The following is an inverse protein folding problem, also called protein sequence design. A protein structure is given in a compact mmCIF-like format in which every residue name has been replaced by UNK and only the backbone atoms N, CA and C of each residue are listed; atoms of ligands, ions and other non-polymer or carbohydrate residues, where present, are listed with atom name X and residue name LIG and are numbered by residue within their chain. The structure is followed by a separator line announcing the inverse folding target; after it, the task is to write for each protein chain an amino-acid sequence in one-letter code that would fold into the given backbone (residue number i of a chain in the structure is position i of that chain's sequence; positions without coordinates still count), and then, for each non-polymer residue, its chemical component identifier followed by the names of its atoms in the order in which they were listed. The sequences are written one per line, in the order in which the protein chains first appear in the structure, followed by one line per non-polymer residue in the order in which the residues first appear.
data_IF_721117650968
#
_entry.id   IF_721117650968
#
_cell.length_a   1.000
_cell.length_b   1.000
_cell.length_c   1.000
_cell.angle_alpha   90.00
_cell.angle_beta   90.00
_cell.angle_gamma   90.00
#
_symmetry.space_group_name_H-M   'P 1'
#
loop_
_entity.id
_entity.type
_entity.pdbx_description
1 polymer ?
#
# COMPACT_ATOMS: atom_id res chain seq x y z
N UNK A 1 -82.48 72.63 9.57
CA UNK A 1 -82.91 71.53 8.69
C UNK A 1 -81.57 70.84 9.33
N UNK A 2 -82.00 69.81 9.91
CA UNK A 2 -80.83 68.82 10.58
C UNK A 2 -81.29 67.35 10.30
N UNK A 3 -79.59 66.47 9.81
CA UNK A 3 -79.41 65.47 9.19
C UNK A 3 -80.57 64.74 9.95
N UNK A 4 -81.25 63.29 9.09
CA UNK A 4 -81.41 62.34 9.54
C UNK A 4 -81.21 61.26 8.35
N UNK A 5 -80.27 60.76 8.01
CA UNK A 5 -79.82 59.63 7.38
C UNK A 5 -79.67 58.85 8.43
N UNK A 6 -80.36 57.66 8.62
CA UNK A 6 -80.22 56.36 9.45
C UNK A 6 -79.57 55.63 8.95
N UNK A 7 -78.06 55.57 9.78
CA UNK A 7 -77.03 54.56 9.47
C UNK A 7 -78.17 53.06 8.80
N UNK A 8 -77.47 52.55 7.51
CA UNK A 8 -78.31 51.62 6.75
C UNK A 8 -76.79 49.98 7.42
N UNK A 9 -77.65 49.39 8.79
CA UNK A 9 -76.84 48.60 9.51
C UNK A 9 -76.04 46.97 8.73
N UNK A 10 -77.62 47.53 7.62
CA UNK A 10 -76.97 46.38 6.67
C UNK A 10 -75.86 46.61 6.05
N UNK A 11 -75.84 47.40 5.22
CA UNK A 11 -74.51 47.63 4.36
C UNK A 11 -73.14 47.54 5.48
N UNK A 12 -73.72 48.47 6.81
CA UNK A 12 -72.25 48.28 8.14
C UNK A 12 -71.89 46.81 8.52
N UNK A 13 -73.18 45.77 8.71
CA UNK A 13 -72.83 44.45 8.68
C UNK A 13 -71.89 43.67 7.56
N UNK A 14 -72.64 44.11 6.21
CA UNK A 14 -71.58 43.83 5.38
C UNK A 14 -69.86 44.22 5.22
N UNK A 15 -70.20 45.52 5.24
CA UNK A 15 -68.72 45.73 5.08
C UNK A 15 -67.88 45.20 6.29
N UNK A 16 -67.79 45.03 7.43
CA UNK A 16 -67.30 44.86 8.98
C UNK A 16 -67.05 42.89 8.72
N UNK A 17 -68.29 42.52 7.67
CA UNK A 17 -68.02 41.00 7.50
C UNK A 17 -66.91 40.81 6.64
N UNK A 18 -66.66 41.26 5.49
CA UNK A 18 -65.76 41.75 4.73
C UNK A 18 -64.58 41.85 5.00
N UNK A 19 -64.61 42.97 6.07
CA UNK A 19 -63.15 43.54 6.91
C UNK A 19 -62.45 42.56 7.53
N UNK A 20 -63.27 41.40 8.23
CA UNK A 20 -63.19 40.49 8.87
C UNK A 20 -62.67 39.60 8.12
N UNK A 21 -63.38 39.10 6.65
CA UNK A 21 -62.69 38.10 6.06
C UNK A 21 -61.10 38.48 4.83
N UNK A 22 -61.28 39.72 4.88
CA UNK A 22 -59.52 40.52 4.38
C UNK A 22 -58.99 39.75 4.98
N UNK A 23 -59.01 40.56 6.62
CA UNK A 23 -58.01 40.37 7.73
C UNK A 23 -57.68 38.64 8.24
N UNK A 24 -58.66 37.94 7.92
CA UNK A 24 -58.48 36.66 7.90
C UNK A 24 -57.63 35.81 7.03
N UNK A 25 -57.93 36.26 6.01
CA UNK A 25 -57.07 36.17 4.68
C UNK A 25 -55.66 36.65 5.05
N UNK A 26 -55.60 37.88 4.76
CA UNK A 26 -54.15 38.60 5.43
C UNK A 26 -53.65 37.72 6.70
N UNK A 27 -53.97 37.66 7.49
CA UNK A 27 -53.27 36.53 8.55
C UNK A 27 -53.32 35.16 7.70
N UNK A 28 -53.81 34.43 7.04
CA UNK A 28 -53.65 33.16 6.48
C UNK A 28 -52.23 33.17 5.79
N UNK A 29 -52.43 34.76 4.91
CA UNK A 29 -50.71 34.69 4.14
C UNK A 29 -49.74 35.15 4.60
N UNK A 30 -49.70 35.12 5.38
CA UNK A 30 -49.03 35.87 6.74
C UNK A 30 -48.19 34.66 7.23
N UNK A 31 -48.83 33.80 7.76
CA UNK A 31 -48.99 32.71 8.30
C UNK A 31 -48.20 31.41 7.18
N UNK A 32 -48.40 31.53 6.18
CA UNK A 32 -48.09 30.93 5.25
C UNK A 32 -46.33 31.06 4.69
N UNK A 33 -46.22 32.56 4.41
CA UNK A 33 -44.97 33.05 4.69
C UNK A 33 -43.89 32.62 5.85
N UNK A 34 -44.35 33.05 7.11
CA UNK A 34 -43.82 32.14 7.93
C UNK A 34 -43.46 31.06 8.02
N UNK A 35 -44.50 30.05 7.80
CA UNK A 35 -44.10 28.99 7.49
C UNK A 35 -43.48 28.76 6.49
N UNK A 36 -43.30 29.28 5.20
CA UNK A 36 -42.37 29.36 3.94
C UNK A 36 -40.87 29.58 4.46
N UNK A 37 -40.71 30.84 4.82
CA UNK A 37 -39.51 31.65 5.66
C UNK A 37 -38.41 30.39 6.81
N UNK A 38 -39.42 29.59 7.88
CA UNK A 38 -39.30 28.84 8.43
C UNK A 38 -38.62 27.18 7.84
N UNK A 39 -39.04 26.87 6.98
CA UNK A 39 -38.79 25.75 6.25
C UNK A 39 -37.65 25.77 5.54
N UNK A 40 -37.56 27.12 4.82
CA UNK A 40 -36.46 27.66 3.75
C UNK A 40 -35.20 27.79 5.19
N UNK A 41 -35.28 28.33 6.04
CA UNK A 41 -34.16 28.45 7.37
C UNK A 41 -33.63 27.50 7.99
N UNK A 42 -34.63 26.38 8.07
CA UNK A 42 -34.55 24.75 8.22
C UNK A 42 -33.69 24.06 7.05
N UNK A 43 -33.86 23.99 5.82
CA UNK A 43 -33.31 23.72 4.54
C UNK A 43 -31.79 24.46 4.77
N UNK A 44 -31.91 25.50 4.78
CA UNK A 44 -30.58 26.40 5.21
C UNK A 44 -29.57 26.08 6.04
N UNK A 45 -30.53 25.59 6.93
CA UNK A 45 -29.15 25.50 8.16
C UNK A 45 -28.94 23.76 8.36
N UNK A 46 -29.40 22.72 7.59
CA UNK A 46 -29.78 21.66 7.06
C UNK A 46 -28.17 21.44 6.08
N UNK A 47 -28.70 22.29 5.14
CA UNK A 47 -27.37 22.30 3.86
C UNK A 47 -26.16 23.13 4.65
N UNK A 48 -26.24 23.90 5.49
CA UNK A 48 -24.91 24.42 6.20
C UNK A 48 -24.01 22.87 6.86
N UNK A 49 -25.35 22.53 7.90
CA UNK A 49 -24.62 21.07 8.99
C UNK A 49 -24.16 20.14 7.87
N UNK A 50 -24.81 19.89 6.49
CA UNK A 50 -23.98 18.63 6.04
C UNK A 50 -22.50 19.54 5.13
N UNK A 51 -22.37 20.64 4.99
CA UNK A 51 -21.54 21.77 4.34
C UNK A 51 -20.18 21.56 5.54
N UNK A 52 -20.54 21.67 6.55
CA UNK A 52 -19.26 22.24 7.39
C UNK A 52 -18.82 20.63 7.59
N UNK A 53 -19.86 19.36 8.03
CA UNK A 53 -19.50 17.93 8.26
C UNK A 53 -18.64 17.37 7.01
N UNK A 54 -18.97 17.89 5.79
CA UNK A 54 -18.37 17.31 4.71
C UNK A 54 -16.54 18.59 4.46
N UNK A 55 -16.57 19.56 5.20
CA UNK A 55 -15.74 19.91 5.14
C UNK A 55 -14.55 19.40 6.20
N UNK A 56 -15.26 19.20 7.48
CA UNK A 56 -14.45 18.58 8.54
C UNK A 56 -13.78 17.13 8.19
N UNK A 57 -14.82 16.50 7.50
CA UNK A 57 -14.14 15.18 6.89
C UNK A 57 -13.17 15.07 6.00
N UNK A 58 -12.97 16.36 5.43
CA UNK A 58 -12.17 16.50 4.20
C UNK A 58 -10.75 16.85 5.23
N UNK A 59 -11.41 17.62 5.86
CA UNK A 59 -9.67 17.90 6.77
C UNK A 59 -9.10 16.86 7.18
N UNK A 60 -9.67 16.00 7.88
CA UNK A 60 -9.18 14.82 8.56
C UNK A 60 -8.61 14.07 7.59
N UNK A 61 -9.27 13.66 6.53
CA UNK A 61 -8.66 12.89 5.52
C UNK A 61 -6.84 13.14 5.06
N UNK A 62 -7.35 14.69 4.76
CA UNK A 62 -6.23 15.61 4.12
C UNK A 62 -5.02 15.82 4.87
N UNK A 63 -5.14 15.40 5.99
CA UNK A 63 -4.03 15.91 7.13
C UNK A 63 -3.11 14.54 7.16
N UNK A 64 -1.95 14.88 7.93
CA UNK A 64 -1.04 14.19 7.91
C UNK A 64 -1.13 12.87 7.99
N UNK A 65 -0.90 11.54 8.52
CA UNK A 65 -1.15 10.48 9.47
C UNK A 65 0.15 10.20 10.10
N UNK A 66 -0.84 10.28 11.45
CA UNK A 66 0.17 8.79 12.09
C UNK A 66 0.90 7.88 11.56
N UNK A 67 2.07 7.19 12.32
CA UNK A 67 2.05 5.72 11.75
C UNK A 67 1.30 4.75 12.04
N UNK A 68 0.45 4.61 12.84
CA UNK A 68 -0.55 3.67 12.69
C UNK A 68 -1.68 3.96 11.82
N UNK A 69 -2.08 5.04 11.80
CA UNK A 69 -3.09 5.61 10.52
C UNK A 69 -2.41 5.18 9.23
N UNK A 70 -0.89 5.54 9.05
CA UNK A 70 -0.42 5.10 7.31
C UNK A 70 -0.32 3.30 7.30
N UNK A 71 0.43 2.61 8.48
CA UNK A 71 -0.12 1.30 8.19
C UNK A 71 -1.56 1.02 7.71
N UNK A 72 -2.30 1.25 8.93
CA UNK A 72 -3.92 0.93 8.32
C UNK A 72 -4.55 1.25 7.15
N UNK A 73 -4.13 2.43 6.78
CA UNK A 73 -4.61 3.40 5.16
C UNK A 73 -3.61 2.44 4.12
N UNK A 74 -2.35 1.93 4.40
CA UNK A 74 -1.73 1.22 3.58
C UNK A 74 -2.41 -0.21 2.74
N UNK A 75 -2.52 -0.60 4.30
CA UNK A 75 -3.81 -2.37 4.36
C UNK A 75 -5.01 -2.05 3.30
N UNK A 76 -5.86 -1.18 4.08
CA UNK A 76 -7.25 -0.71 3.67
C UNK A 76 -7.24 -0.55 2.07
N UNK A 77 -6.20 0.20 1.57
CA UNK A 77 -6.16 1.01 0.01
C UNK A 77 -4.82 0.20 -0.74
N UNK A 78 -4.16 -0.87 -0.33
CA UNK A 78 -3.24 -1.44 -1.23
C UNK A 78 -3.60 -2.89 -0.87
N UNK A 79 -3.19 -3.45 0.43
CA UNK A 79 -3.15 -5.28 0.43
C UNK A 79 -4.24 -5.56 0.14
N UNK A 80 -5.32 -5.27 0.92
CA UNK A 80 -6.29 -5.73 0.90
C UNK A 80 -7.57 -5.88 -0.56
N UNK A 81 -7.15 -4.58 -1.51
CA UNK A 81 -7.50 -5.10 -2.49
C UNK A 81 -7.15 -5.71 -3.61
N UNK A 82 -5.78 -5.96 -3.27
CA UNK A 82 -4.84 -6.66 -4.05
C UNK A 82 -5.45 -8.11 -4.58
N UNK A 83 -5.08 -7.60 -6.53
CA UNK A 83 -5.43 -9.46 -7.06
C UNK A 83 -4.81 -9.81 -8.09
N UNK A 84 -4.39 -11.37 -8.24
CA UNK A 84 -3.76 -11.82 -8.75
C UNK A 84 -4.38 -11.93 -10.04
N UNK A 85 -3.69 -11.93 -11.34
CA UNK A 85 -3.83 -12.06 -12.58
C UNK A 85 -4.51 -13.86 -13.29
N UNK A 86 -5.43 -14.26 -14.20
CA UNK A 86 -5.42 -15.68 -14.28
C UNK A 86 -3.76 -15.96 -14.78
N UNK A 87 -3.45 -17.26 -14.70
CA UNK A 87 -2.26 -17.35 -15.73
C UNK A 87 -2.54 -17.51 -17.35
N UNK A 88 -3.61 -17.29 -17.62
CA UNK A 88 -3.79 -17.43 -19.15
C UNK A 88 -3.28 -15.93 -19.68
N UNK A 89 -3.92 -14.92 -18.49
CA UNK A 89 -3.80 -13.71 -19.19
C UNK A 89 -2.42 -13.09 -18.80
N UNK A 90 -1.65 -14.17 -18.12
CA UNK A 90 -0.25 -13.49 -17.35
C UNK A 90 1.24 -13.85 -18.28
N UNK A 91 2.35 -12.97 -17.91
CA UNK A 91 3.74 -13.58 -18.72
C UNK A 91 3.68 -14.61 -18.47
N UNK A 92 4.42 -15.24 -20.26
CA UNK A 92 4.74 -16.44 -20.21
C UNK A 92 6.12 -16.48 -19.87
N UNK A 93 6.85 -17.69 -19.13
CA UNK A 93 7.95 -18.35 -18.73
C UNK A 93 8.42 -18.74 -17.65
N UNK A 94 9.11 -20.19 -17.71
CA UNK A 94 9.22 -20.70 -16.57
C UNK A 94 10.24 -20.19 -15.35
N UNK A 95 10.37 -20.33 -14.36
CA UNK A 95 12.09 -20.31 -13.55
C UNK A 95 12.99 -21.16 -14.15
N UNK A 96 14.13 -20.93 -14.95
CA UNK A 96 14.93 -21.79 -15.02
C UNK A 96 15.84 -22.23 -13.93
N UNK A 97 16.18 -23.87 -14.13
CA UNK A 97 17.07 -24.09 -13.40
C UNK A 97 18.36 -23.68 -12.95
N UNK A 98 18.71 -23.85 -11.40
CA UNK A 98 19.65 -22.60 -10.97
C UNK A 98 21.37 -23.49 -11.32
N UNK A 99 21.64 -23.94 -12.92
CA UNK A 99 22.55 -24.31 -13.02
C UNK A 99 23.67 -24.03 -13.14
N UNK A 100 24.84 -24.09 -12.48
CA UNK A 100 26.01 -23.85 -12.20
C UNK A 100 25.99 -22.64 -11.22
N UNK A 101 24.95 -22.57 -10.82
CA UNK A 101 24.77 -21.70 -9.79
C UNK A 101 25.39 -21.80 -8.10
N UNK A 102 25.66 -21.24 -7.41
CA UNK A 102 26.32 -21.41 -5.65
C UNK A 102 24.93 -21.82 -5.38
N UNK A 103 24.93 -23.23 -3.99
CA UNK A 103 23.46 -23.67 -3.81
C UNK A 103 24.20 -23.69 -2.37
N UNK A 104 22.89 -23.20 -1.24
CA UNK A 104 23.11 -23.63 -0.20
C UNK A 104 22.96 -24.67 0.44
N UNK A 105 23.77 -25.36 1.27
CA UNK A 105 24.06 -26.40 2.09
C UNK A 105 23.03 -26.83 2.06
N UNK A 106 22.05 -26.37 3.27
CA UNK A 106 20.47 -26.40 4.34
C UNK A 106 20.13 -24.99 4.32
N UNK A 107 18.74 -25.35 4.39
CA UNK A 107 17.64 -24.43 5.11
C UNK A 107 17.01 -24.67 5.97
N UNK A 108 16.96 -23.56 6.75
CA UNK A 108 16.63 -23.64 8.71
C UNK A 108 15.66 -22.98 8.52
N UNK A 109 14.47 -23.41 9.66
CA UNK A 109 13.75 -22.06 10.20
C UNK A 109 14.24 -21.52 11.18
N UNK A 110 14.36 -20.16 10.78
CA UNK A 110 14.70 -18.92 11.61
C UNK A 110 13.49 -18.53 12.95
N UNK A 111 14.15 -19.59 13.88
CA UNK A 111 12.62 -19.26 14.96
C UNK A 111 12.74 -18.15 15.61
N UNK A 112 13.79 -17.09 15.45
CA UNK A 112 14.09 -15.75 16.79
C UNK A 112 13.16 -14.86 15.40
N UNK A 113 13.24 -14.85 14.48
CA UNK A 113 12.87 -14.14 13.21
C UNK A 113 11.40 -13.27 13.69
N UNK A 114 10.52 -13.93 14.07
CA UNK A 114 8.88 -12.93 14.71
C UNK A 114 9.13 -12.46 15.52
N UNK A 115 10.07 -12.61 16.72
CA UNK A 115 10.44 -12.19 17.72
C UNK A 115 11.25 -10.67 17.51
N UNK A 116 12.36 -10.94 16.96
CA UNK A 116 13.08 -10.24 16.69
C UNK A 116 12.45 -9.32 15.42
N UNK A 117 11.54 -9.24 14.81
CA UNK A 117 10.39 -8.29 13.95
C UNK A 117 9.55 -7.18 15.13
N UNK A 118 8.81 -8.20 16.05
CA UNK A 118 8.31 -7.17 17.28
C UNK A 118 9.05 -6.07 17.77
N UNK A 119 10.10 -6.91 18.49
CA UNK A 119 11.29 -5.97 19.00
C UNK A 119 11.73 -4.60 18.28
N UNK A 120 11.73 -4.97 16.98
CA UNK A 120 11.89 -3.63 16.00
C UNK A 120 10.92 -2.90 15.90
N UNK A 121 9.85 -3.59 15.62
CA UNK A 121 8.36 -2.87 15.47
C UNK A 121 8.04 -1.80 16.60
N UNK A 122 7.99 -2.28 17.68
CA UNK A 122 8.17 -2.13 18.88
C UNK A 122 8.95 -0.55 19.24
N UNK A 123 9.92 -1.03 18.77
CA UNK A 123 11.14 0.10 18.90
C UNK A 123 10.91 1.39 18.08
N UNK A 124 10.40 0.88 16.62
CA UNK A 124 10.36 2.21 15.45
C UNK A 124 9.02 2.73 16.15
N UNK A 125 7.70 2.43 16.85
CA UNK A 125 6.55 2.56 17.09
C UNK A 125 6.51 3.47 18.69
N UNK A 126 7.85 3.15 19.58
CA UNK A 126 8.26 3.89 20.72
C UNK A 126 9.03 5.22 19.82
N UNK A 127 9.75 5.06 18.95
CA UNK A 127 10.85 6.12 18.38
C UNK A 127 9.31 7.31 17.66
N UNK A 128 8.11 6.72 17.07
CA UNK A 128 7.33 7.62 16.15
C UNK A 128 5.83 8.04 16.96
N UNK A 129 5.49 6.99 18.31
CA UNK A 129 4.39 7.00 18.99
C UNK A 129 4.96 7.25 20.24
N UNK A 130 5.79 8.65 20.94
CA UNK A 130 6.11 8.23 21.92
C UNK A 130 4.85 8.43 23.27
N UNK A 131 5.12 7.44 24.45
CA UNK A 131 4.05 7.72 25.54
C UNK A 131 3.90 8.80 25.91
N UNK A 132 2.61 9.01 26.02
CA UNK A 132 2.02 10.21 26.80
C UNK A 132 2.37 11.47 26.41
N UNK A 133 2.14 11.65 24.55
CA UNK A 133 2.41 12.83 23.74
C UNK A 133 1.27 12.27 22.46
N UNK A 134 0.95 13.24 21.72
CA UNK A 134 -0.28 12.95 20.89
C UNK A 134 1.07 12.32 19.63
N UNK A 135 0.80 11.32 19.31
CA UNK A 135 1.26 10.74 18.26
C UNK A 135 1.67 11.78 16.80
N UNK A 136 2.58 12.19 16.49
CA UNK A 136 3.36 13.02 15.39
C UNK A 136 2.95 12.66 13.98
N UNK A 137 2.14 13.49 13.35
CA UNK A 137 1.06 12.99 11.95
C UNK A 137 2.53 13.55 10.69
N UNK A 138 3.64 12.56 10.51
CA UNK A 138 4.54 12.91 9.73
C UNK A 138 4.45 12.50 8.68
N UNK A 139 2.97 11.57 8.52
CA UNK A 139 3.16 10.65 7.34
C UNK A 139 2.21 10.94 5.95
N UNK A 140 2.31 10.72 4.65
CA UNK A 140 1.09 10.94 3.78
C UNK A 140 0.01 10.88 4.35
N UNK A 141 -1.22 11.44 3.45
CA UNK A 141 -2.64 11.53 4.11
C UNK A 141 -3.22 10.57 3.84
N UNK A 142 -4.29 10.38 4.12
CA UNK A 142 -5.58 9.04 4.05
C UNK A 142 -6.18 9.27 2.62
N UNK A 143 -6.29 10.90 2.39
CA UNK A 143 -6.75 11.17 0.75
C UNK A 143 -5.69 10.86 0.14
N UNK A 144 -4.48 11.23 -0.39
CA UNK A 144 -3.65 10.70 -0.95
C UNK A 144 -3.49 8.99 -0.78
N UNK A 145 -3.19 8.54 0.02
CA UNK A 145 -3.21 7.09 -0.14
C UNK A 145 -4.53 6.29 -0.74
N UNK A 146 -5.67 6.23 -0.50
CA UNK A 146 -6.91 6.53 -1.10
C UNK A 146 -6.76 6.42 -2.97
N UNK A 147 -6.68 7.49 -3.41
CA UNK A 147 -5.98 8.00 -4.56
C UNK A 147 -5.06 7.07 -5.13
N UNK A 148 -3.76 6.68 -4.33
CA UNK A 148 -2.95 6.07 -5.38
C UNK A 148 -3.26 4.46 -5.30
N UNK A 149 -4.26 3.84 -4.05
CA UNK A 149 -5.21 3.18 -3.90
C UNK A 149 -6.23 2.73 -4.60
N UNK A 150 -6.60 3.44 -5.43
CA UNK A 150 -7.77 3.68 -6.19
C UNK A 150 -7.15 3.27 -7.78
N UNK A 151 -6.22 4.15 -8.19
CA UNK A 151 -5.12 3.75 -9.33
C UNK A 151 -5.01 2.15 -9.35
N UNK A 152 -4.38 1.49 -8.21
CA UNK A 152 -3.48 0.55 -8.57
C UNK A 152 -4.21 -1.15 -7.82
N UNK A 153 -5.67 -0.52 -6.67
CA UNK A 153 -6.51 -1.75 -7.01
C UNK A 153 -7.01 -2.35 -8.49
N UNK A 154 -7.24 -1.55 -9.45
CA UNK A 154 -7.84 -2.33 -10.54
C UNK A 154 -6.38 -2.94 -11.21
N UNK A 155 -5.24 -3.15 -11.21
CA UNK A 155 -4.71 -3.56 -11.78
C UNK A 155 -4.27 -4.68 -11.08
N UNK A 156 -4.24 -6.54 -12.19
CA UNK A 156 -4.12 -7.92 -11.41
C UNK A 156 -2.55 -7.54 -11.68
N UNK A 157 -2.01 -8.49 -10.55
CA UNK A 157 -0.43 -9.31 -10.91
C UNK A 157 -0.32 -9.91 -12.11
N UNK A 158 0.04 -9.75 -13.16
CA UNK A 158 0.03 -10.66 -14.44
C UNK A 158 1.53 -10.94 -14.79
N UNK A 159 2.63 -9.74 -14.14
CA UNK A 159 4.09 -9.63 -14.51
C UNK A 159 4.72 -9.29 -13.03
N UNK A 160 6.28 -9.75 -13.58
CA UNK A 160 7.40 -9.03 -12.54
C UNK A 160 7.56 -7.66 -12.98
N UNK A 161 7.00 -6.79 -13.64
CA UNK A 161 6.66 -5.86 -13.78
C UNK A 161 5.57 -5.39 -13.11
N UNK A 162 4.69 -6.28 -13.07
CA UNK A 162 2.75 -5.22 -12.19
C UNK A 162 3.35 -5.50 -10.33
N UNK A 163 4.39 -6.54 -10.11
CA UNK A 163 4.51 -6.41 -9.03
C UNK A 163 5.76 -5.81 -8.39
N UNK A 164 6.86 -5.57 -9.25
CA UNK A 164 7.59 -4.34 -9.07
C UNK A 164 7.11 -3.00 -8.95
N UNK A 165 5.92 -2.45 -9.97
CA UNK A 165 5.64 -1.55 -9.45
C UNK A 165 4.43 -1.45 -8.07
N UNK A 166 3.94 -2.36 -8.00
CA UNK A 166 3.22 -2.81 -6.63
C UNK A 166 3.77 -2.45 -5.43
N UNK A 167 4.43 -2.94 -5.27
CA UNK A 167 5.81 -3.60 -4.14
C UNK A 167 6.79 -1.52 -4.45
N UNK A 168 6.72 -0.90 -5.26
CA UNK A 168 7.66 0.68 -5.15
C UNK A 168 6.49 0.84 -4.41
N UNK A 169 5.61 1.38 -4.77
CA UNK A 169 4.13 2.00 -4.65
C UNK A 169 3.32 1.63 -3.14
N UNK A 170 3.38 0.43 -3.36
CA UNK A 170 2.71 0.45 -2.04
C UNK A 170 3.47 -0.31 -0.73
N UNK A 171 4.78 0.06 -0.95
CA UNK A 171 5.66 -0.61 0.12
C UNK A 171 6.92 0.37 0.41
N UNK A 172 7.64 0.10 -0.49
CA UNK A 172 9.01 1.46 -0.50
C UNK A 172 8.68 2.59 -0.31
N UNK A 173 8.31 3.73 -1.00
CA UNK A 173 7.89 4.41 -0.69
C UNK A 173 8.11 4.83 0.35
N UNK A 174 6.66 4.08 1.31
CA UNK A 174 6.19 4.65 2.62
C UNK A 174 7.56 3.98 3.53
N UNK A 175 7.99 3.12 3.43
CA UNK A 175 9.07 2.38 4.41
C UNK A 175 10.16 3.65 3.91
N UNK A 176 10.62 4.01 2.58
CA UNK A 176 11.28 4.95 2.68
C UNK A 176 11.27 5.98 3.38
N UNK A 177 9.75 6.92 3.16
CA UNK A 177 9.06 7.90 4.39
C UNK A 177 9.55 7.94 5.76
N UNK A 178 9.37 6.46 6.12
CA UNK A 178 9.43 5.97 7.49
C UNK A 178 10.84 6.27 8.15
N UNK A 179 11.91 5.63 7.14
CA UNK A 179 13.28 5.76 7.64
C UNK A 179 13.66 7.13 7.69
N UNK A 180 13.12 7.72 7.06
CA UNK A 180 13.51 9.03 6.31
C UNK A 180 13.22 9.84 7.55
N UNK A 181 11.74 9.98 8.31
CA UNK A 181 11.80 10.63 9.56
C UNK A 181 12.50 10.18 10.70
N UNK A 182 12.83 8.50 10.76
CA UNK A 182 13.50 7.62 11.73
C UNK A 182 14.47 8.64 11.38
N UNK A 183 15.80 8.64 10.74
CA UNK A 183 16.91 9.38 10.28
C UNK A 183 17.24 10.92 11.56
N UNK A 184 15.80 11.61 11.48
CA UNK A 184 15.81 12.95 11.79
C UNK A 184 15.93 12.89 13.24
N UNK A 185 15.69 11.24 13.87
CA UNK A 185 15.80 11.34 15.42
C UNK A 185 17.71 10.56 15.72
N UNK A 186 17.81 11.28 16.53
CA UNK A 186 19.82 10.98 16.57
C UNK A 186 19.30 9.52 17.21
N UNK A 187 18.96 9.30 18.77
CA UNK A 187 19.01 7.74 19.36
C UNK A 187 18.45 6.78 17.96
N UNK A 188 17.20 6.94 17.40
CA UNK A 188 17.27 6.02 16.27
C UNK A 188 17.87 5.82 15.67
N UNK A 189 18.02 6.49 15.07
CA UNK A 189 19.41 6.60 13.85
C UNK A 189 20.49 5.78 14.25
N UNK A 190 21.27 5.97 15.51
CA UNK A 190 21.92 5.30 16.11
C UNK A 190 21.80 4.00 16.58
N UNK A 191 20.81 3.22 16.66
CA UNK A 191 20.19 2.25 17.57
C UNK A 191 19.85 1.43 16.31
N UNK A 192 19.61 2.27 15.12
CA UNK A 192 19.31 0.82 13.46
C UNK A 192 20.39 1.12 12.78
N UNK A 193 21.50 1.84 13.21
CA UNK A 193 22.54 2.04 12.09
C UNK A 193 22.32 2.99 11.25
N UNK A 194 21.22 3.75 10.85
CA UNK A 194 20.92 3.95 9.47
C UNK A 194 21.24 4.76 8.63
N UNK A 195 22.31 5.36 8.94
CA UNK A 195 22.97 6.61 8.12
C UNK A 195 22.52 7.51 7.90
N UNK A 196 22.42 8.16 6.65
CA UNK A 196 21.51 9.47 5.96
C UNK A 196 20.13 8.58 5.76
N UNK A 197 19.79 7.23 5.54
CA UNK A 197 19.03 6.70 4.93
C UNK A 197 19.15 5.53 4.03
N UNK A 198 18.37 5.11 3.29
CA UNK A 198 17.97 4.04 2.51
C UNK A 198 17.57 4.65 1.06
N UNK A 199 17.91 3.98 0.21
CA UNK A 199 17.75 4.08 -1.39
C UNK A 199 17.45 2.80 -1.84
N UNK A 200 16.34 2.46 -2.48
CA UNK A 200 15.65 1.42 -3.66
C UNK A 200 16.69 1.92 -4.93
N UNK A 201 17.24 0.48 -5.68
CA UNK A 201 17.70 0.95 -6.91
C UNK A 201 17.24 -0.32 -7.54
N UNK A 202 16.96 -0.02 -8.87
CA UNK A 202 16.76 -0.98 -9.79
C UNK A 202 18.17 -1.35 -10.86
N UNK A 203 19.05 -2.03 -10.61
CA UNK A 203 20.16 -2.18 -11.34
C UNK A 203 19.76 -2.63 -12.81
N UNK A 204 19.20 -1.99 -14.07
CA UNK A 204 19.31 -1.68 -15.29
C UNK A 204 21.12 -1.26 -15.23
N UNK A 205 21.99 -2.35 -15.58
CA UNK A 205 23.36 -1.93 -16.04
C UNK A 205 24.11 -1.03 -15.28
N UNK A 206 24.17 -0.81 -14.22
CA UNK A 206 25.50 0.19 -13.62
C UNK A 206 26.63 -0.43 -12.57
N UNK A 207 27.14 -1.60 -12.73
CA UNK A 207 28.75 -2.30 -12.61
C UNK A 207 29.72 -1.50 -13.98
N UNK A 208 29.54 -0.91 -14.29
CA UNK A 208 30.54 -0.59 -15.64
C UNK A 208 30.46 1.23 -15.49
N UNK A 209 30.80 1.85 -14.64
CA UNK A 209 31.58 3.16 -14.39
C UNK A 209 32.23 3.08 -13.12
N UNK A 210 33.71 2.45 -13.00
CA UNK A 210 34.48 2.48 -12.19
C UNK A 210 35.83 1.49 -12.28
N UNK A 211 36.09 1.48 -13.55
CA UNK A 211 37.70 2.70 -13.40
C UNK A 211 37.60 2.85 -15.07
N UNK A 212 38.36 3.70 -15.59
CA UNK A 212 39.35 4.07 -16.94
C UNK A 212 40.89 3.27 -16.19
N UNK A 213 40.44 2.09 -17.05
CA UNK A 213 42.24 1.65 -17.26
C UNK A 213 42.26 0.51 -18.54
N UNK A 214 42.85 2.05 -19.58
CA UNK A 214 43.10 1.22 -20.67
C UNK A 214 43.79 -0.18 -20.77
N UNK A 215 43.70 -1.04 -21.38
CA UNK A 215 44.29 -2.57 -21.84
C UNK A 215 43.07 -3.27 -22.44
N UNK A 216 43.21 -3.51 -23.96
CA UNK A 216 43.25 -4.49 -24.80
C UNK A 216 42.35 -5.92 -24.86
N UNK A 217 41.39 -5.08 -25.56
CA UNK A 217 40.50 -6.44 -26.31
C UNK A 217 40.66 -7.87 -25.78
N UNK A 218 39.47 -7.97 -25.16
CA UNK A 218 38.64 -9.58 -25.21
C UNK A 218 37.55 -9.71 -25.52
N UNK A 219 37.61 -10.36 -26.87
CA UNK A 219 36.31 -10.17 -27.67
C UNK A 219 35.64 -11.70 -27.26
N UNK A 220 35.33 -12.27 -25.98
CA UNK A 220 34.79 -13.11 -25.47
C UNK A 220 34.41 -13.59 -24.32
N UNK A 221 33.96 -12.14 -23.57
CA UNK A 221 33.02 -12.23 -22.39
C UNK A 221 31.48 -12.45 -23.00
N UNK A 222 31.11 -13.41 -23.35
CA UNK A 222 29.60 -13.23 -23.17
C UNK A 222 28.92 -12.36 -22.38
N UNK A 223 28.08 -11.45 -22.48
CA UNK A 223 27.63 -10.22 -21.93
C UNK A 223 26.25 -11.00 -21.31
N UNK A 224 26.43 -12.13 -20.38
CA UNK A 224 25.08 -12.45 -19.71
C UNK A 224 24.24 -10.96 -19.20
N UNK A 225 23.18 -10.74 -19.46
CA UNK A 225 22.69 -9.73 -19.29
C UNK A 225 22.49 -9.98 -17.13
N UNK A 226 22.85 -9.31 -16.38
CA UNK A 226 22.68 -9.51 -14.95
C UNK A 226 21.28 -9.75 -14.65
N UNK A 227 20.27 -10.87 -14.14
CA UNK A 227 19.07 -10.75 -13.71
C UNK A 227 18.33 -9.38 -13.53
N UNK A 228 17.32 -8.60 -13.27
CA UNK A 228 16.79 -7.46 -13.07
C UNK A 228 17.19 -7.43 -11.20
N UNK A 229 18.26 -7.19 -10.57
CA UNK A 229 18.30 -6.68 -9.15
C UNK A 229 18.01 -5.95 -8.25
N UNK A 230 17.12 -5.93 -7.85
CA UNK A 230 16.48 -4.89 -7.20
C UNK A 230 17.74 -4.41 -5.73
N UNK A 231 18.09 -3.68 -5.56
CA UNK A 231 19.20 -3.57 -4.37
C UNK A 231 19.00 -2.55 -3.55
N UNK A 232 18.89 -2.43 -2.20
CA UNK A 232 18.75 -1.63 -1.25
C UNK A 232 20.17 -1.49 -0.51
N UNK A 233 20.23 0.19 -0.67
CA UNK A 233 21.34 0.96 -0.48
C UNK A 233 21.56 1.46 0.96
N UNK A 234 22.27 1.36 2.24
CA UNK A 234 22.26 2.43 2.86
C UNK A 234 22.89 3.67 2.35
N UNK A 235 22.38 5.13 2.80
CA UNK A 235 23.44 5.84 1.92
C UNK A 235 24.33 6.55 3.36
N UNK A 236 25.26 6.91 3.38
CA UNK A 236 26.57 7.65 4.26
C UNK A 236 26.67 8.47 3.66
N UNK A 237 27.50 9.52 4.20
CA UNK A 237 27.50 10.68 3.74
C UNK A 237 28.91 10.91 2.51
N UNK A 238 29.44 9.63 2.12
CA UNK A 238 30.57 9.79 0.36
C UNK A 238 30.20 8.28 0.01
N UNK A 239 28.75 7.48 0.43
CA UNK A 239 28.99 6.05 -0.05
C UNK A 239 27.16 5.50 0.10
N UNK A 240 27.06 4.69 -0.77
CA UNK A 240 26.34 3.76 -0.80
C UNK A 240 26.41 2.46 -0.31
N UNK A 241 26.25 2.00 0.79
CA UNK A 241 27.02 0.41 1.11
C UNK A 241 25.16 -0.32 0.87
N UNK A 242 25.46 -1.39 -0.31
CA UNK A 242 24.69 -2.72 -0.49
C UNK A 242 23.95 -3.53 0.91
N UNK A 243 22.71 -3.33 1.39
CA UNK A 243 22.37 -3.90 2.61
C UNK A 243 22.02 -5.77 1.82
N UNK A 244 21.03 -5.39 0.99
CA UNK A 244 20.76 -6.50 0.71
C UNK A 244 20.18 -6.38 -1.05
N UNK A 245 19.97 -7.61 -1.39
CA UNK A 245 19.11 -7.38 -3.06
C UNK A 245 18.14 -8.26 -2.97
N UNK A 246 16.66 -7.91 -3.80
CA UNK A 246 15.72 -8.19 -3.44
C UNK A 246 15.12 -8.68 -5.16
N UNK A 247 14.64 -9.81 -5.32
CA UNK A 247 14.03 -10.33 -7.00
C UNK A 247 12.42 -10.54 -6.21
N UNK A 248 11.71 -10.41 -7.53
CA UNK A 248 10.18 -10.31 -7.63
C UNK A 248 9.71 -11.46 -8.28
N UNK A 249 9.10 -11.97 -7.92
CA UNK A 249 8.57 -13.53 -8.71
C UNK A 249 6.91 -13.48 -8.59
N UNK A 250 6.46 -12.93 -9.60
CA UNK A 250 5.03 -12.68 -9.44
C UNK A 250 3.92 -14.32 -9.18
N UNK A 251 2.86 -14.60 -8.53
CA UNK A 251 2.02 -16.14 -8.38
C UNK A 251 1.72 -16.74 -8.95
N UNK A 252 1.48 -16.16 -10.30
CA UNK A 252 1.38 -17.29 -12.06
C UNK A 252 3.18 -17.94 -11.83
N UNK A 253 4.32 -17.28 -11.39
CA UNK A 253 5.30 -18.25 -11.52
C UNK A 253 5.43 -19.06 -10.26
N UNK A 254 5.70 -18.11 -9.64
CA UNK A 254 5.70 -19.05 -7.90
C UNK A 254 4.41 -18.74 -6.98
N UNK A 255 3.33 -19.61 -6.93
CA UNK A 255 2.65 -19.73 -5.96
C UNK A 255 3.04 -19.48 -4.46
N UNK A 256 1.76 -18.70 -3.58
CA UNK A 256 1.92 -19.45 -2.14
C UNK A 256 1.75 -20.57 -2.32
N UNK A 257 1.32 -21.28 -2.52
CA UNK A 257 1.10 -22.70 -2.18
C UNK A 257 2.46 -23.41 -2.31
N UNK A 258 3.34 -23.12 -3.29
CA UNK A 258 4.43 -23.63 -4.08
C UNK A 258 5.55 -22.80 -2.48
N UNK A 259 5.42 -22.22 -2.38
CA UNK A 259 6.28 -21.39 -1.20
C UNK A 259 6.11 -22.19 0.11
N UNK A 260 5.09 -22.18 0.45
CA UNK A 260 3.96 -23.33 1.50
C UNK A 260 4.49 -24.40 1.97
N UNK A 261 4.57 -25.07 0.62
CA UNK A 261 4.95 -26.72 0.32
C UNK A 261 6.95 -26.88 0.18
N UNK A 262 7.18 -25.48 -0.36
CA UNK A 262 8.94 -25.45 -0.79
C UNK A 262 9.67 -25.22 0.56
N UNK A 263 9.22 -24.37 1.55
CA UNK A 263 9.68 -23.44 2.22
C UNK A 263 9.57 -24.63 3.48
N UNK A 264 10.80 -25.63 3.74
CA UNK A 264 10.93 -26.39 4.65
C UNK A 264 12.37 -26.54 5.35
N UNK A 265 12.32 -27.16 6.30
CA UNK A 265 13.87 -27.25 6.94
C UNK A 265 14.14 -28.40 5.81
N UNK A 266 15.66 -28.55 5.68
CA UNK A 266 16.12 -29.50 4.23
C UNK A 266 17.76 -29.50 4.55
N UNK A 267 18.07 -30.58 4.14
CA UNK A 267 19.65 -30.71 3.53
C UNK A 267 19.52 -30.48 1.83
N UNK A 268 19.32 -29.17 1.49
CA UNK A 268 19.18 -28.89 0.20
C UNK A 268 19.77 -29.63 -0.99
N UNK A 269 21.02 -29.22 -0.56
CA UNK A 269 21.97 -30.00 -0.97
C UNK A 269 21.67 -31.60 -1.95
N UNK A 270 21.65 -32.29 -0.74
CA UNK A 270 21.16 -33.63 -0.58
C UNK A 270 19.88 -34.11 -0.84
N UNK A 271 18.90 -33.41 -0.58
CA UNK A 271 17.57 -33.69 -0.80
C UNK A 271 17.01 -33.39 -2.24
N UNK A 272 17.71 -31.99 -3.31
CA UNK A 272 16.71 -31.17 -3.88
C UNK A 272 18.28 -31.87 -5.30
N UNK A 273 18.97 -31.07 -4.79
CA UNK A 273 20.39 -31.34 -5.88
C UNK A 273 20.89 -32.57 -6.41
N UNK A 274 21.25 -33.44 -5.59
CA UNK A 274 21.74 -34.49 -5.41
C UNK A 274 20.22 -35.78 -5.73
N UNK A 275 19.42 -35.87 -5.65
CA UNK A 275 18.41 -36.42 -5.63
C UNK A 275 18.04 -37.27 -7.72
N UNK A 276 18.46 -38.23 -7.23
CA UNK A 276 18.02 -38.81 -8.86
C UNK A 276 17.20 -39.18 -8.91
N UNK A 277 16.14 -39.34 -7.81
CA UNK A 277 14.53 -39.74 -7.87
C UNK A 277 13.62 -38.91 -8.31
N UNK A 278 12.71 -38.54 -9.45
CA UNK A 278 11.56 -37.96 -9.60
C UNK A 278 10.56 -39.07 -9.33
N UNK A 279 9.36 -38.62 -8.45
CA UNK A 279 8.51 -39.28 -7.68
C UNK A 279 7.27 -39.61 -9.33
N UNK A 280 7.02 -40.73 -9.71
CA UNK A 280 6.27 -40.99 -10.60
C UNK A 280 4.55 -40.26 -10.64
N UNK A 281 4.56 -39.89 -12.01
CA UNK A 281 2.71 -39.66 -12.10
C UNK A 281 1.74 -40.51 -12.05
N UNK A 282 1.83 -41.55 -10.92
CA UNK A 282 0.40 -42.06 -10.73
C UNK A 282 -0.65 -41.50 -9.53
N UNK A 283 -1.60 -42.21 -10.03
CA UNK A 283 -3.08 -41.70 -9.10
C UNK A 283 -2.93 -41.23 -7.73
N UNK A 284 -1.89 -42.77 -7.43
CA UNK A 284 -1.71 -42.63 -5.33
C UNK A 284 -0.23 -41.35 -5.22
N UNK A 285 -0.07 -41.13 -6.04
CA UNK A 285 1.56 -40.60 -6.16
C UNK A 285 1.27 -38.78 -6.47
N UNK A 286 0.38 -38.63 -6.43
CA UNK A 286 -0.40 -36.93 -7.49
C UNK A 286 0.24 -36.13 -6.15
N UNK A 287 0.40 -36.18 -5.02
CA UNK A 287 0.32 -35.28 -4.00
C UNK A 287 2.04 -35.51 -3.65
N UNK A 288 2.50 -36.22 -3.71
CA UNK A 288 4.11 -36.34 -3.79
C UNK A 288 4.87 -35.90 -5.14
N UNK A 289 4.21 -35.92 -5.98
CA UNK A 289 4.60 -35.06 -7.02
C UNK A 289 4.92 -33.76 -6.95
N UNK A 290 3.33 -33.16 -6.76
CA UNK A 290 3.02 -32.09 -6.46
C UNK A 290 3.98 -31.22 -5.36
N UNK A 291 4.05 -31.71 -4.53
CA UNK A 291 5.13 -31.37 -3.31
C UNK A 291 6.76 -31.72 -3.74
N UNK A 292 6.97 -32.08 -4.59
CA UNK A 292 8.25 -32.27 -5.38
C UNK A 292 8.63 -31.21 -5.98
N UNK A 293 7.53 -30.61 -7.22
CA UNK A 293 8.09 -30.28 -7.65
C UNK A 293 7.25 -28.95 -7.14
N UNK A 294 6.79 -28.77 -6.19
CA UNK A 294 6.91 -27.41 -5.56
C UNK A 294 8.46 -27.17 -4.90
N UNK A 295 8.82 -27.79 -4.34
CA UNK A 295 10.29 -28.06 -3.76
C UNK A 295 11.46 -27.75 -4.70
N UNK A 296 11.38 -28.35 -5.99
CA UNK A 296 12.61 -27.76 -6.67
C UNK A 296 12.18 -26.38 -7.40
N UNK A 297 11.03 -25.99 -7.92
CA UNK A 297 10.94 -24.22 -7.88
C UNK A 297 11.08 -23.71 -7.03
N UNK A 298 10.66 -23.68 -5.86
CA UNK A 298 11.12 -22.50 -4.39
C UNK A 298 12.49 -23.06 -4.58
N UNK A 299 13.08 -23.92 -4.59
CA UNK A 299 14.64 -24.14 -4.09
C UNK A 299 15.44 -23.47 -5.47
N UNK A 300 15.38 -23.95 -6.89
CA UNK A 300 15.47 -23.07 -7.80
C UNK A 300 15.64 -21.33 -7.56
N UNK A 301 14.17 -20.70 -7.14
CA UNK A 301 14.39 -19.24 -6.67
C UNK A 301 15.37 -19.22 -5.48
N UNK A 302 15.70 -19.78 -4.99
CA UNK A 302 16.75 -19.49 -3.86
C UNK A 302 17.97 -19.72 -4.14
N UNK A 303 18.29 -20.49 -4.93
CA UNK A 303 19.70 -20.77 -5.05
C UNK A 303 19.78 -19.46 -6.54
N UNK A 304 19.20 -19.14 -7.06
CA UNK A 304 19.66 -18.02 -8.09
C UNK A 304 19.57 -16.98 -7.17
N UNK A 305 19.02 -16.57 -6.27
CA UNK A 305 19.35 -15.09 -5.56
C UNK A 305 20.29 -16.01 -4.47
N UNK A 306 20.53 -16.88 -3.80
CA UNK A 306 21.66 -17.06 -2.92
C UNK A 306 22.61 -16.93 -3.66
N UNK A 307 23.01 -16.72 -4.99
CA UNK A 307 23.86 -16.68 -5.95
C UNK A 307 24.16 -15.05 -6.28
N UNK A 308 23.08 -14.63 -6.31
CA UNK A 308 23.73 -13.07 -6.13
C UNK A 308 24.12 -12.72 -5.02
N UNK A 309 23.62 -13.37 -4.41
CA UNK A 309 23.95 -12.45 -2.66
C UNK A 309 25.72 -12.90 -2.55
N UNK A 310 26.16 -14.21 -3.13
CA UNK A 310 27.32 -14.31 -2.98
C UNK A 310 28.19 -13.59 -3.67
N UNK A 311 27.90 -12.96 -4.96
CA UNK A 311 28.39 -12.33 -6.21
C UNK A 311 28.52 -10.67 -5.46
N UNK A 312 27.49 -10.76 -5.24
CA UNK A 312 27.70 -9.30 -4.55
C UNK A 312 28.57 -8.56 -3.59
#
# INVERSE_FOLDING_TARGET
MADNSSPDYKTLFLRAEAEREREAELRRQAEEREAQEAELRRQAEELRRQAEEREAQGRVRSQPTTLEELIKGCHDSFSRPLQVGTPSRSTKGSIPPPTGKYCPTSLRFWSSCPVQLQEIYDSVSTYLQPAGKDAPRLFTSLLVLNELGRRYSSRKLRSEKDLEHYERTAVEDHVHDIITELCKIPDARERFRLGDGILFENHENLLQTSEESDAQLDESSTKHPKPDSFCIHRINDSTNTLITTVEYKPPHKLSVENLRAGLRSMKLWEEIVQSDTIPKSDELNKDEKLRYNAEQLTCSVLVQKYHVMIQA
#
